data_IF_233100945019
#
_entry.id   IF_233100945019
#
_cell.length_a   1.000
_cell.length_b   1.000
_cell.length_c   1.000
_cell.angle_alpha   90.00
_cell.angle_beta   90.00
_cell.angle_gamma   90.00
#
_symmetry.space_group_name_H-M   'P 1'
#
loop_
_entity.id
_entity.type
_entity.pdbx_description
1 polymer ?
#
# COMPACT_ATOMS: atom_id res chain seq x y z
N UNK A 1 -33.38 10.99 -59.74
CA UNK A 1 -32.83 12.63 -59.70
C UNK A 1 -34.16 13.38 -58.22
N UNK A 2 -33.13 12.88 -57.23
CA UNK A 2 -32.56 13.78 -56.41
C UNK A 2 -32.01 12.99 -55.35
N UNK A 3 -30.69 12.95 -54.96
CA UNK A 3 -29.78 12.31 -53.41
C UNK A 3 -29.87 13.18 -52.73
N UNK A 4 -29.87 12.71 -51.05
CA UNK A 4 -29.29 13.08 -49.93
C UNK A 4 -29.27 11.96 -49.20
N UNK A 5 -27.76 11.38 -48.85
CA UNK A 5 -26.99 11.47 -48.23
C UNK A 5 -26.93 11.55 -46.44
N UNK A 6 -26.11 10.36 -46.15
CA UNK A 6 -25.25 10.26 -44.63
C UNK A 6 -26.32 9.40 -43.68
N UNK A 7 -25.73 8.48 -42.88
CA UNK A 7 -24.30 8.44 -42.57
C UNK A 7 -23.72 7.78 -41.42
N UNK A 8 -23.04 6.56 -41.58
CA UNK A 8 -22.46 6.36 -39.82
C UNK A 8 -23.14 5.77 -38.85
N UNK A 9 -22.96 4.51 -39.06
CA UNK A 9 -21.94 3.43 -38.19
C UNK A 9 -22.20 3.26 -36.51
N UNK A 10 -22.35 1.66 -36.24
CA UNK A 10 -21.96 1.17 -35.13
C UNK A 10 -21.83 1.37 -33.88
N UNK A 11 -22.32 0.97 -33.05
CA UNK A 11 -21.25 0.32 -31.63
C UNK A 11 -22.86 -0.81 -31.34
N UNK A 12 -21.67 -1.84 -30.82
CA UNK A 12 -21.75 -3.31 -30.34
C UNK A 12 -21.95 -3.22 -28.84
N UNK A 13 -23.17 -3.55 -28.40
CA UNK A 13 -23.16 -4.28 -27.24
C UNK A 13 -22.81 -5.82 -26.99
N UNK A 14 -21.94 -5.80 -26.06
CA UNK A 14 -21.40 -6.76 -25.69
C UNK A 14 -20.34 -6.79 -23.89
N UNK A 15 -22.21 -7.09 -23.34
CA UNK A 15 -21.53 -7.43 -21.61
C UNK A 15 -21.02 -8.91 -21.27
N UNK A 16 -19.63 -8.42 -20.86
CA UNK A 16 -18.51 -9.40 -20.67
C UNK A 16 -19.31 -9.62 -18.53
N UNK A 17 -19.62 -10.27 -18.40
CA UNK A 17 -19.65 -10.97 -16.98
C UNK A 17 -18.55 -11.99 -16.49
N UNK A 18 -17.54 -10.91 -16.41
CA UNK A 18 -16.47 -11.52 -15.48
C UNK A 18 -16.16 -10.97 -14.32
N UNK A 19 -16.09 -11.80 -13.09
CA UNK A 19 -15.85 -11.51 -11.07
C UNK A 19 -14.38 -11.02 -11.59
N UNK A 20 -14.38 -9.29 -11.26
CA UNK A 20 -13.60 -8.34 -11.07
C UNK A 20 -12.85 -9.07 -9.81
N UNK A 21 -11.58 -9.51 -9.65
CA UNK A 21 -10.49 -9.70 -8.64
C UNK A 21 -10.79 -8.23 -8.32
N UNK A 22 -11.39 -7.35 -7.29
CA UNK A 22 -11.21 -5.97 -6.98
C UNK A 22 -10.22 -5.36 -6.73
N UNK A 23 -9.44 -4.48 -7.64
CA UNK A 23 -8.39 -3.65 -7.28
C UNK A 23 -7.74 -3.18 -6.52
N UNK A 24 -7.67 -3.82 -5.39
CA UNK A 24 -7.31 -3.29 -3.81
C UNK A 24 -6.13 -4.06 -3.23
N UNK A 25 -5.82 -5.05 -3.44
CA UNK A 25 -4.20 -6.22 -2.90
C UNK A 25 -3.12 -5.75 -4.03
N UNK A 26 -2.86 -4.75 -4.90
CA UNK A 26 -1.80 -4.24 -5.26
C UNK A 26 -1.23 -2.79 -5.37
N UNK A 27 -2.57 -2.01 -5.34
CA UNK A 27 -1.61 -0.51 -4.64
C UNK A 27 -0.81 -0.36 -4.17
N UNK A 28 0.36 0.39 -4.70
CA UNK A 28 1.44 0.29 -4.07
C UNK A 28 2.62 -0.10 -4.15
N UNK A 29 2.72 -1.37 -4.98
CA UNK A 29 3.70 -2.23 -4.66
C UNK A 29 4.30 -2.54 -6.13
N UNK A 30 4.16 -2.33 -6.99
CA UNK A 30 5.27 -2.20 -8.58
C UNK A 30 4.69 -0.60 -8.72
N UNK A 31 5.41 -0.10 -9.46
CA UNK A 31 5.77 1.18 -9.76
C UNK A 31 6.52 1.20 -11.15
N UNK A 32 6.22 1.82 -12.16
CA UNK A 32 6.53 1.72 -13.19
C UNK A 32 6.91 3.32 -13.97
N UNK A 33 8.31 3.18 -14.09
CA UNK A 33 9.05 4.70 -14.87
C UNK A 33 10.11 3.96 -16.01
N UNK A 34 10.12 5.93 -16.47
CA UNK A 34 10.68 5.54 -17.67
C UNK A 34 12.62 4.68 -17.00
N UNK A 35 12.95 4.59 -16.07
CA UNK A 35 14.22 3.82 -15.95
C UNK A 35 13.41 2.35 -15.42
N UNK A 36 12.78 1.57 -16.21
CA UNK A 36 11.65 0.57 -15.59
C UNK A 36 10.99 0.02 -14.62
N UNK A 37 11.15 -1.07 -13.76
CA UNK A 37 9.77 -1.12 -12.85
C UNK A 37 10.41 -1.80 -11.51
N UNK A 38 10.10 -0.55 -10.74
CA UNK A 38 10.39 -1.09 -8.72
C UNK A 38 9.06 -2.39 -8.62
N UNK A 39 9.28 -3.50 -8.37
CA UNK A 39 8.53 -4.54 -7.85
C UNK A 39 9.19 -4.90 -6.34
N UNK A 40 7.75 -4.84 -5.52
CA UNK A 40 8.45 -4.99 -4.10
C UNK A 40 8.02 -6.50 -3.61
N UNK A 41 7.08 -7.05 -4.57
CA UNK A 41 6.05 -8.35 -3.96
C UNK A 41 7.23 -9.29 -3.64
N UNK A 42 8.37 -9.18 -4.51
CA UNK A 42 9.27 -10.58 -4.00
C UNK A 42 9.65 -10.31 -2.38
N UNK A 43 9.86 -9.01 -2.23
CA UNK A 43 10.37 -9.14 -0.49
C UNK A 43 9.18 -9.17 0.31
N UNK A 44 8.16 -9.38 0.37
CA UNK A 44 6.62 -9.18 1.61
C UNK A 44 6.58 -10.90 1.84
N UNK A 45 6.52 -10.87 2.72
CA UNK A 45 5.65 -12.41 3.45
C UNK A 45 4.12 -12.17 3.16
N UNK A 46 3.62 -13.41 3.03
CA UNK A 46 2.23 -13.56 2.46
C UNK A 46 1.36 -15.06 3.21
N UNK A 47 1.99 -14.79 4.87
CA UNK A 47 1.71 -15.35 5.39
C UNK A 47 0.90 -14.99 6.50
N UNK A 48 0.73 -13.36 6.70
CA UNK A 48 0.05 -12.24 7.52
C UNK A 48 0.99 -12.11 8.36
N UNK A 49 2.29 -12.09 8.51
CA UNK A 49 3.27 -12.07 9.36
C UNK A 49 4.07 -10.72 8.61
N UNK A 50 4.66 -9.76 9.31
CA UNK A 50 5.68 -9.09 8.96
C UNK A 50 6.71 -9.58 8.21
N UNK A 51 7.57 -8.87 7.11
CA UNK A 51 8.84 -9.07 6.58
C UNK A 51 10.02 -8.79 7.62
N UNK A 52 9.75 -7.36 8.00
CA UNK A 52 10.78 -7.16 8.93
C UNK A 52 10.28 -6.74 10.29
N UNK A 53 10.31 -7.54 11.40
CA UNK A 53 9.30 -8.07 12.38
C UNK A 53 10.26 -6.76 13.31
N UNK A 54 9.60 -5.84 14.34
CA UNK A 54 10.57 -4.95 15.44
C UNK A 54 11.87 -4.67 14.84
N UNK A 55 12.11 -3.71 14.29
CA UNK A 55 12.99 -3.44 13.48
C UNK A 55 13.52 -2.13 14.73
N UNK A 56 14.83 -2.07 15.22
CA UNK A 56 14.77 -0.51 16.17
C UNK A 56 14.61 0.56 15.06
N UNK A 57 14.37 1.41 15.37
CA UNK A 57 14.42 3.49 14.70
C UNK A 57 15.42 3.35 14.50
N UNK A 58 16.00 3.78 13.65
CA UNK A 58 17.32 4.07 13.29
C UNK A 58 17.81 5.88 13.66
N UNK A 59 16.86 6.60 14.77
CA UNK A 59 17.17 7.87 15.48
C UNK A 59 17.61 7.81 16.46
N UNK A 60 18.31 8.01 16.94
CA UNK A 60 19.16 8.00 18.40
C UNK A 60 18.54 6.70 18.78
N UNK A 61 18.34 7.30 20.65
CA UNK A 61 18.13 6.71 21.52
C UNK A 61 16.22 5.86 21.30
N UNK A 62 15.89 5.69 20.33
CA UNK A 62 14.82 5.30 20.18
C UNK A 62 14.20 4.61 20.82
N UNK A 63 13.05 4.69 21.48
CA UNK A 63 12.39 3.65 22.59
C UNK A 63 11.55 2.80 21.09
N UNK A 64 11.40 3.15 20.25
CA UNK A 64 10.55 2.74 19.04
C UNK A 64 11.21 1.63 18.00
N UNK A 65 10.43 0.42 17.65
CA UNK A 65 10.32 -0.50 16.91
C UNK A 65 9.09 -0.23 15.86
N UNK A 66 9.83 -1.12 14.61
CA UNK A 66 9.10 -0.93 13.44
C UNK A 66 8.76 -2.34 12.97
N UNK A 67 7.64 -2.90 12.81
CA UNK A 67 7.03 -4.36 11.95
C UNK A 67 6.53 -3.39 10.37
N UNK A 68 7.21 -4.14 9.60
CA UNK A 68 6.88 -3.80 8.39
C UNK A 68 6.82 -4.97 7.15
N UNK A 69 5.42 -5.36 6.49
CA UNK A 69 5.77 -6.03 5.62
C UNK A 69 5.17 -4.97 4.20
N UNK A 70 5.93 -5.04 3.07
CA UNK A 70 5.27 -4.10 1.92
C UNK A 70 4.31 -5.09 1.38
N UNK A 71 3.42 -4.62 0.40
CA UNK A 71 2.36 -5.32 -0.03
C UNK A 71 1.39 -6.31 0.25
N UNK A 72 1.69 -6.90 1.65
CA UNK A 72 0.43 -7.93 2.17
C UNK A 72 0.54 -7.08 3.46
N UNK A 73 -0.83 -7.45 4.00
CA UNK A 73 -1.03 -6.51 5.40
C UNK A 73 -0.87 -7.91 6.20
N UNK A 74 -0.17 -7.22 7.35
CA UNK A 74 -0.35 -8.14 8.23
C UNK A 74 -1.36 -7.11 9.77
N UNK A 75 -1.03 -8.03 11.20
CA UNK A 75 -1.67 -7.11 12.24
C UNK A 75 -0.48 -7.89 13.17
N UNK A 76 -0.65 -6.85 14.23
CA UNK A 76 0.14 -6.95 15.35
C UNK A 76 0.00 -5.70 16.43
N UNK A 77 -0.57 -6.42 17.61
CA UNK A 77 -1.74 -5.66 18.48
C UNK A 77 -2.50 -5.00 18.19
N UNK A 78 -2.72 -3.64 18.72
CA UNK A 78 -3.96 -2.92 18.20
C UNK A 78 -3.35 -2.41 16.31
N UNK A 79 -2.38 -3.03 15.94
CA UNK A 79 -2.09 -2.58 14.05
C UNK A 79 -2.99 -3.19 13.48
N UNK A 80 -3.88 -3.51 13.30
CA UNK A 80 -5.14 -4.03 12.09
C UNK A 80 -4.75 -3.90 10.82
N UNK A 81 -4.38 -5.43 9.77
CA UNK A 81 -4.59 -4.88 8.45
C UNK A 81 -3.73 -3.75 7.80
N UNK A 82 -2.36 -3.47 8.68
CA UNK A 82 -1.62 -2.19 8.09
C UNK A 82 -0.25 -2.58 7.47
N UNK A 83 0.53 -1.95 6.84
CA UNK A 83 2.07 -2.65 6.23
C UNK A 83 2.98 -1.78 7.26
N UNK A 84 2.85 -1.16 8.03
CA UNK A 84 3.52 -0.40 9.06
C UNK A 84 3.01 -0.79 10.22
N UNK A 85 3.44 -1.14 11.56
CA UNK A 85 3.11 -0.64 12.73
C UNK A 85 4.47 -0.21 13.88
N UNK A 86 4.09 1.00 14.24
CA UNK A 86 5.26 1.15 15.45
C UNK A 86 4.77 0.88 16.97
N UNK A 87 5.79 -0.03 17.76
CA UNK A 87 5.60 -0.37 18.88
C UNK A 87 6.78 0.08 19.68
N UNK A 88 6.65 0.36 20.94
CA UNK A 88 7.45 0.53 22.28
C UNK A 88 7.90 -0.89 22.59
N UNK A 89 8.96 -0.45 23.52
CA UNK A 89 9.88 -1.63 24.13
C UNK A 89 9.13 -2.44 24.60
N UNK A 90 8.33 -2.54 25.08
CA UNK A 90 7.79 -3.34 26.16
C UNK A 90 6.52 -4.24 25.14
N UNK A 91 5.97 -3.54 24.06
CA UNK A 91 5.31 -4.14 23.17
C UNK A 91 3.63 -3.99 23.83
N UNK A 92 3.61 -2.89 25.04
CA UNK A 92 2.33 -2.04 25.18
C UNK A 92 1.93 -1.36 24.70
N UNK A 93 2.47 -0.23 23.37
CA UNK A 93 2.16 0.46 22.86
C UNK A 93 2.13 0.04 21.21
N UNK A 94 1.09 0.40 20.42
CA UNK A 94 1.12 0.30 19.30
C UNK A 94 0.43 1.62 18.24
N UNK A 95 1.23 1.75 17.26
CA UNK A 95 0.62 2.76 16.33
C UNK A 95 0.39 2.43 14.76
N UNK A 96 -0.48 2.55 14.03
CA UNK A 96 -0.51 2.46 12.88
C UNK A 96 -0.15 3.49 12.19
N UNK A 97 1.00 3.39 11.75
CA UNK A 97 1.99 4.05 10.76
C UNK A 97 1.68 4.39 8.97
N UNK A 98 0.69 3.54 8.70
CA UNK A 98 0.15 2.95 7.69
C UNK A 98 -0.44 1.78 7.07
N UNK A 99 -0.89 1.56 5.83
CA UNK A 99 -1.43 0.62 4.96
C UNK A 99 -1.49 0.75 3.79
N UNK A 100 -1.88 -0.13 2.97
CA UNK A 100 -1.30 -0.97 1.83
C UNK A 100 -2.28 0.89 0.71
N UNK A 101 -3.24 1.06 1.11
CA UNK A 101 -3.89 2.08 0.87
C UNK A 101 -3.49 3.58 0.73
N UNK A 102 -2.49 3.94 1.73
CA UNK A 102 -1.73 5.20 1.62
C UNK A 102 0.07 4.74 0.93
N UNK A 103 0.61 3.93 0.34
CA UNK A 103 1.87 3.63 -0.15
C UNK A 103 1.87 4.14 -1.64
N UNK A 104 2.91 5.42 -1.44
CA UNK A 104 3.02 6.16 -2.22
C UNK A 104 4.79 6.18 -2.51
N UNK A 105 5.14 6.04 -3.79
CA UNK A 105 6.42 6.43 -4.03
C UNK A 105 6.82 7.73 -4.50
N UNK A 106 7.92 7.86 -3.06
CA UNK A 106 8.92 8.79 -2.95
C UNK A 106 10.08 9.07 -3.12
N UNK A 107 10.80 9.73 -2.66
CA UNK A 107 12.18 9.92 -2.40
C UNK A 107 12.73 10.29 -1.24
N UNK A 108 13.51 9.51 -0.79
CA UNK A 108 14.37 9.83 0.71
C UNK A 108 15.84 9.98 0.40
N UNK A 109 16.30 11.44 0.40
CA UNK A 109 17.84 12.01 -0.02
C UNK A 109 18.14 11.67 -1.28
N UNK A 110 17.50 11.53 -2.33
CA UNK A 110 17.41 11.31 -3.87
C UNK A 110 17.42 9.65 -4.09
N UNK A 111 17.26 8.69 -3.28
CA UNK A 111 17.04 7.36 -3.33
C UNK A 111 15.47 7.23 -3.48
N UNK A 112 15.18 5.82 -4.40
CA UNK A 112 13.75 5.47 -4.70
C UNK A 112 13.41 5.05 -2.79
N UNK A 113 11.93 5.67 -2.14
CA UNK A 113 11.44 5.20 -1.40
C UNK A 113 9.71 4.99 -1.13
N UNK A 114 9.50 3.99 -0.69
CA UNK A 114 7.80 3.70 0.10
C UNK A 114 7.72 4.84 0.96
N UNK A 115 6.72 5.49 0.65
CA UNK A 115 5.91 6.51 1.98
C UNK A 115 4.83 5.97 1.94
N UNK A 116 4.64 5.81 3.80
CA UNK A 116 3.33 5.57 4.01
C UNK A 116 2.63 6.54 5.34
N UNK A 117 1.22 6.72 5.15
CA UNK A 117 0.99 7.93 5.75
C UNK A 117 0.17 7.09 7.00
N UNK A 118 0.52 7.27 8.05
CA UNK A 118 -0.72 7.15 9.33
C UNK A 118 -2.00 7.74 9.00
N UNK A 119 -2.70 6.93 9.96
CA UNK A 119 -3.96 7.27 9.81
C UNK A 119 -3.98 8.33 10.92
N UNK A 120 -5.07 9.21 11.31
CA UNK A 120 -4.45 9.93 12.29
C UNK A 120 -5.66 9.16 13.26
N UNK A 121 -5.19 8.65 14.35
CA UNK A 121 -5.39 8.55 15.67
C UNK A 121 -6.19 10.03 15.84
N UNK A 122 -7.37 9.62 16.11
CA UNK A 122 -8.33 10.66 17.60
C UNK A 122 -8.06 9.99 18.43
N UNK A 123 -6.70 10.07 19.17
CA UNK A 123 -6.67 10.08 20.72
C UNK A 123 -7.97 10.17 20.92
N UNK A 124 -8.34 8.90 21.97
CA UNK A 124 -9.18 9.01 23.16
C UNK A 124 -8.64 9.84 23.80
N UNK A 125 -9.01 11.19 24.06
CA UNK A 125 -8.93 11.76 25.52
C UNK A 125 -9.33 11.07 26.69
N UNK A 126 -8.63 10.66 27.72
CA UNK A 126 -8.58 10.64 28.50
C UNK A 126 -8.18 11.16 29.89
#
# INVERSE_FOLDING_TARGET
MTMDEGGGSRERGGERGGGGVSAQETAGCVWEGEGGIINLMGLANTDGTPKFLRVRGAVGSSPWFYSYNPCFAFSEGTCQGVAVCQTDETGSMYFNCGDMSSAQLGTDDGKPAVVYHSKATTDIER
#
